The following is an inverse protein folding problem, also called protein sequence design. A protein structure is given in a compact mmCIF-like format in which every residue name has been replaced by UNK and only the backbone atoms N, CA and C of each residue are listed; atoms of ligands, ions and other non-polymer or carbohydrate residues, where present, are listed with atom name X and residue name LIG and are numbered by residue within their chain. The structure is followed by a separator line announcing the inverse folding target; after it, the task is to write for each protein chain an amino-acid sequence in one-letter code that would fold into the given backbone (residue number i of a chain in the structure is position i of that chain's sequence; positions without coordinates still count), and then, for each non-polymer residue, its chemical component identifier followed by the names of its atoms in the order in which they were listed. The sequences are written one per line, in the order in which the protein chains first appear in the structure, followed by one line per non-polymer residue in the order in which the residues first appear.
data_IF_440174388944
#
_entry.id   IF_440174388944
#
_cell.length_a   1.000
_cell.length_b   1.000
_cell.length_c   1.000
_cell.angle_alpha   90.00
_cell.angle_beta   90.00
_cell.angle_gamma   90.00
#
_symmetry.space_group_name_H-M   'P 1'
#
loop_
_entity.id
_entity.type
_entity.pdbx_description
1 polymer ?
#
# COMPACT_ATOMS: atom_id res chain seq x y z
N UNK A 1 -11.35 -1.90 3.12
CA UNK A 1 -11.18 -0.33 2.85
C UNK A 1 -12.23 0.28 3.02
N UNK A 2 -11.96 1.56 3.53
CA UNK A 2 -13.39 2.65 3.51
C UNK A 2 -13.03 4.38 2.73
N UNK A 3 -13.85 4.90 2.48
CA UNK A 3 -13.83 6.24 2.21
C UNK A 3 -14.89 6.92 2.78
N UNK A 4 -14.21 8.49 3.09
CA UNK A 4 -15.34 9.50 3.57
C UNK A 4 -15.74 10.68 3.08
N UNK A 5 -16.96 11.33 3.35
CA UNK A 5 -17.16 12.79 3.00
C UNK A 5 -17.65 13.46 4.17
N UNK A 6 -17.23 14.98 4.69
CA UNK A 6 -17.00 15.66 5.62
C UNK A 6 -18.26 15.79 6.22
N UNK A 7 -18.58 16.72 7.57
CA UNK A 7 -17.50 17.62 8.45
C UNK A 7 -17.65 16.98 9.76
N UNK A 8 -16.25 17.45 10.20
CA UNK A 8 -16.08 17.21 11.51
C UNK A 8 -16.58 17.64 13.33
N UNK A 9 -16.72 16.71 14.20
CA UNK A 9 -16.91 16.66 14.76
C UNK A 9 -15.91 16.71 16.45
N UNK A 10 -14.96 17.64 17.52
CA UNK A 10 -13.99 17.19 18.56
C UNK A 10 -13.95 16.05 19.21
N UNK A 11 -12.53 15.96 19.61
CA UNK A 11 -12.44 15.03 20.78
C UNK A 11 -12.51 13.71 20.74
N UNK A 12 -11.52 12.95 20.20
CA UNK A 12 -11.06 11.82 21.34
C UNK A 12 -10.92 10.86 21.07
N UNK A 13 -12.32 10.58 19.60
CA UNK A 13 -13.00 9.00 19.55
C UNK A 13 -12.25 8.79 18.14
N UNK A 14 -12.04 7.22 17.61
CA UNK A 14 -12.05 6.91 16.19
C UNK A 14 -12.56 7.63 15.35
N UNK A 15 -11.56 8.31 14.06
CA UNK A 15 -11.75 9.24 13.26
C UNK A 15 -11.97 8.37 11.99
N UNK A 16 -13.51 7.40 12.20
CA UNK A 16 -13.72 7.04 10.38
C UNK A 16 -15.40 7.70 10.70
N UNK A 17 -15.29 8.96 9.41
CA UNK A 17 -16.08 9.68 9.21
C UNK A 17 -16.74 9.14 7.77
N UNK A 18 -18.12 8.61 7.84
CA UNK A 18 -18.97 7.81 7.11
C UNK A 18 -18.42 6.79 6.01
N UNK A 19 -17.28 6.20 7.06
CA UNK A 19 -16.57 4.88 5.98
C UNK A 19 -17.44 3.85 5.42
N UNK A 20 -17.36 3.94 4.01
CA UNK A 20 -18.06 2.73 3.37
C UNK A 20 -17.16 1.28 2.59
N UNK A 21 -17.51 0.01 2.63
CA UNK A 21 -17.09 -0.83 2.17
C UNK A 21 -16.59 -0.42 1.07
N UNK A 22 -14.99 -0.61 0.41
CA UNK A 22 -14.62 -0.55 -1.42
C UNK A 22 -15.43 -1.47 -1.66
N UNK A 23 -16.27 -1.16 -2.77
CA UNK A 23 -16.11 -2.62 -4.01
C UNK A 23 -15.12 -3.15 -4.28
N UNK A 24 -14.88 -3.72 -5.40
CA UNK A 24 -13.57 -4.34 -5.98
C UNK A 24 -13.94 -3.74 -7.22
N UNK A 25 -12.23 -3.16 -7.52
CA UNK A 25 -12.07 -2.28 -8.46
C UNK A 25 -11.48 -0.99 -8.35
N UNK A 26 -12.50 -0.30 -6.90
CA UNK A 26 -12.07 0.90 -6.70
C UNK A 26 -10.98 1.42 -6.35
N UNK A 27 -10.03 0.70 -5.81
CA UNK A 27 -8.62 1.19 -5.58
C UNK A 27 -7.91 0.52 -6.33
N UNK A 28 -7.62 -0.19 -7.84
CA UNK A 28 -6.84 -0.51 -7.90
C UNK A 28 -5.76 -0.53 -8.27
N UNK A 29 -4.66 0.42 -7.15
CA UNK A 29 -3.59 0.47 -7.42
C UNK A 29 -3.40 0.22 -5.73
N UNK A 30 -4.51 -0.03 -4.70
CA UNK A 30 -4.22 -0.70 -3.42
C UNK A 30 -3.27 -1.74 -3.61
N UNK A 31 -2.34 -2.28 -2.28
CA UNK A 31 -1.56 -3.10 -1.75
C UNK A 31 -1.52 -3.33 -0.90
N UNK A 32 -1.27 -4.57 -0.05
CA UNK A 32 -1.33 -5.69 1.27
C UNK A 32 -0.14 -5.68 1.50
N UNK A 33 1.23 -5.03 2.05
CA UNK A 33 2.23 -5.81 2.57
C UNK A 33 2.30 -6.88 3.41
N UNK A 34 2.93 -7.59 3.08
CA UNK A 34 3.05 -9.27 4.00
C UNK A 34 4.02 -9.20 4.67
N UNK A 35 4.24 -9.87 5.85
CA UNK A 35 5.36 -10.89 6.36
C UNK A 35 5.42 -11.97 5.51
N UNK A 36 6.82 -12.79 6.33
CA UNK A 36 7.06 -13.94 5.48
C UNK A 36 5.96 -14.38 6.20
N UNK A 37 5.43 -14.57 7.29
CA UNK A 37 4.39 -15.48 7.99
C UNK A 37 2.65 -14.88 6.96
N UNK A 38 2.69 -14.55 5.87
CA UNK A 38 1.77 -13.78 5.67
C UNK A 38 1.16 -13.05 6.28
N UNK A 39 1.31 -12.58 7.85
CA UNK A 39 0.31 -11.61 8.27
C UNK A 39 0.63 -9.48 7.43
N UNK A 40 -0.92 -9.02 7.63
CA UNK A 40 -0.73 -8.03 7.23
C UNK A 40 0.32 -6.85 8.46
N UNK A 41 1.34 -6.25 7.39
CA UNK A 41 2.34 -5.61 7.79
C UNK A 41 1.50 -3.85 7.52
N UNK A 42 1.52 -3.89 6.52
CA UNK A 42 1.67 -2.10 6.20
C UNK A 42 0.49 -2.12 4.53
N UNK A 43 0.29 -1.01 4.26
CA UNK A 43 -0.23 -0.71 2.90
C UNK A 43 1.00 -0.05 1.82
N UNK A 44 0.88 -0.05 0.86
CA UNK A 44 1.31 0.62 -0.13
C UNK A 44 0.20 0.99 -2.03
N UNK A 45 0.69 1.43 -2.64
CA UNK A 45 0.64 1.76 -4.02
C UNK A 45 1.43 1.45 -5.41
N UNK A 46 0.28 0.81 -6.11
CA UNK A 46 0.84 0.59 -7.37
C UNK A 46 1.88 1.54 -8.28
N UNK A 47 2.79 1.70 -8.30
CA UNK A 47 3.32 3.00 -9.50
C UNK A 47 3.74 2.59 -10.77
N UNK A 48 4.08 1.09 -10.64
CA UNK A 48 4.42 0.51 -12.27
C UNK A 48 3.94 -1.21 -12.09
N UNK A 49 4.81 -1.59 -13.09
CA UNK A 49 4.76 -3.01 -13.27
C UNK A 49 5.40 -3.65 -12.73
N UNK A 50 6.78 -3.30 -11.33
CA UNK A 50 7.54 -3.92 -10.57
C UNK A 50 7.53 -3.18 -9.36
N UNK A 51 7.20 -1.81 -9.94
CA UNK A 51 6.88 -0.97 -8.40
C UNK A 51 6.44 -0.70 -7.29
N UNK A 52 6.03 -0.36 -6.40
CA UNK A 52 4.94 -0.23 -5.51
C UNK A 52 5.97 0.61 -4.32
N UNK A 53 5.04 2.44 -4.26
CA UNK A 53 5.28 3.12 -3.42
C UNK A 53 4.85 2.78 -1.97
N UNK A 54 5.10 3.28 -0.48
CA UNK A 54 5.28 2.59 0.65
C UNK A 54 5.92 3.95 1.42
N UNK A 55 5.24 3.81 2.65
CA UNK A 55 5.89 4.74 3.96
C UNK A 55 7.73 4.24 4.30
N UNK A 56 8.63 5.14 4.80
CA UNK A 56 9.68 4.03 4.93
C UNK A 56 9.63 3.45 6.37
N UNK A 57 8.85 3.88 7.17
CA UNK A 57 8.58 3.46 8.40
C UNK A 57 7.85 1.68 8.03
N UNK A 58 7.51 1.38 7.01
CA UNK A 58 6.78 0.23 6.92
C UNK A 58 8.12 -0.34 6.38
N UNK A 59 9.45 -0.25 6.13
CA UNK A 59 10.23 -1.20 5.61
C UNK A 59 11.45 -0.87 6.33
N UNK A 60 11.92 0.19 7.11
CA UNK A 60 12.75 -0.02 7.97
C UNK A 60 13.44 -1.10 9.23
N UNK A 61 12.42 -1.57 9.56
CA UNK A 61 12.21 -3.08 10.68
C UNK A 61 12.26 -3.87 9.59
N UNK A 62 12.46 -4.38 8.34
CA UNK A 62 12.75 -5.53 7.31
C UNK A 62 11.41 -6.55 7.59
N UNK A 63 10.67 -6.43 7.71
CA UNK A 63 9.61 -7.29 8.17
C UNK A 63 8.54 -7.55 6.90
N UNK A 64 8.76 -6.64 5.79
CA UNK A 64 7.56 -6.66 4.59
C UNK A 64 8.57 -7.99 3.57
N UNK A 65 7.97 -9.15 3.41
CA UNK A 65 8.67 -9.94 2.21
C UNK A 65 7.54 -10.34 0.92
N UNK A 66 6.31 -9.89 1.29
CA UNK A 66 5.65 -10.35 0.16
C UNK A 66 4.74 -8.71 -0.55
N UNK A 67 3.76 -8.54 -1.14
CA UNK A 67 2.96 -7.89 -1.36
C UNK A 67 2.07 -8.59 -2.31
N UNK A 68 0.41 -8.19 -1.80
CA UNK A 68 -0.69 -8.45 -2.20
C UNK A 68 -1.50 -7.74 -3.06
N UNK A 69 -1.88 -7.98 -4.38
CA UNK A 69 -2.80 -7.01 -5.20
C UNK A 69 -4.20 -7.60 -5.35
N UNK A 70 -4.84 -6.91 -5.82
CA UNK A 70 -6.07 -7.13 -6.48
C UNK A 70 -7.28 -7.69 -5.54
N UNK A 71 -7.18 -7.33 -4.69
CA UNK A 71 -8.61 -8.07 -3.45
C UNK A 71 -8.70 -7.07 -2.32
N UNK A 72 -9.94 -7.23 -2.15
CA UNK A 72 -10.68 -6.37 -1.16
C UNK A 72 -10.54 -6.86 0.20
N UNK A 73 -10.23 -8.02 0.52
CA UNK A 73 -10.06 -9.29 1.27
C UNK A 73 -8.58 -9.40 1.74
N UNK A 74 -8.14 -8.92 3.06
CA UNK A 74 -7.03 -8.72 3.89
C UNK A 74 -6.48 -10.31 4.01
N UNK A 75 -6.96 -11.37 4.03
CA UNK A 75 -6.74 -12.49 4.76
C UNK A 75 -6.83 -13.27 3.14
N UNK A 76 -7.64 -13.32 1.84
CA UNK A 76 -7.11 -14.30 0.92
C UNK A 76 -7.83 -13.22 -0.41
N UNK A 77 -7.62 -13.92 -1.69
CA UNK A 77 -7.49 -13.64 -3.06
C UNK A 77 -6.43 -12.98 -3.44
N UNK A 78 -6.51 -12.06 -4.68
CA UNK A 78 -5.65 -11.29 -5.06
C UNK A 78 -4.17 -11.92 -5.77
N UNK A 79 -3.34 -11.54 -6.08
CA UNK A 79 -1.78 -12.08 -6.49
C UNK A 79 -0.77 -11.93 -5.36
N UNK A 80 -0.19 -12.47 -5.27
CA UNK A 80 1.08 -12.88 -4.27
C UNK A 80 2.63 -12.65 -5.11
N UNK A 81 3.38 -11.36 -4.86
CA UNK A 81 4.29 -10.69 -5.34
C UNK A 81 5.64 -10.55 -4.65
N UNK A 82 6.59 -11.69 -4.65
CA UNK A 82 7.59 -11.50 -3.57
C UNK A 82 8.20 -10.26 -3.97
N UNK A 83 8.70 -9.29 -2.68
CA UNK A 83 9.53 -8.12 -2.79
C UNK A 83 10.99 -8.84 -2.83
N UNK A 84 11.65 -8.43 -3.70
CA UNK A 84 13.06 -8.61 -4.65
C UNK A 84 13.87 -7.36 -3.93
N UNK A 85 13.43 -6.31 -3.69
CA UNK A 85 14.20 -5.14 -3.65
C UNK A 85 13.25 -4.35 -2.90
N UNK A 86 14.33 -3.69 -1.71
CA UNK A 86 13.71 -1.95 -1.26
C UNK A 86 14.55 -1.28 -1.01
N UNK A 87 14.36 0.08 -1.24
CA UNK A 87 15.01 1.03 -1.29
C UNK A 87 14.43 2.47 -0.74
N UNK A 88 15.08 3.18 -0.02
CA UNK A 88 14.69 3.86 1.16
C UNK A 88 15.49 4.45 1.28
N UNK A 89 15.56 6.41 2.16
CA UNK A 89 16.66 6.96 2.35
C UNK A 89 17.38 6.30 3.79
N UNK A 90 18.67 6.05 3.91
CA UNK A 90 19.00 5.64 5.30
C UNK A 90 19.84 6.59 5.85
N UNK A 91 20.00 7.63 5.01
CA UNK A 91 20.64 8.76 5.82
C UNK A 91 20.30 9.76 6.88
N UNK A 92 18.78 10.09 6.75
CA UNK A 92 18.09 10.39 7.62
C UNK A 92 17.32 9.43 8.41
N UNK A 93 16.48 9.91 9.51
CA UNK A 93 15.58 9.06 10.04
C UNK A 93 14.70 9.19 9.22
N UNK A 94 13.72 8.02 9.30
CA UNK A 94 12.39 7.72 8.62
C UNK A 94 11.62 8.79 8.64
N UNK A 95 11.36 9.13 10.40
CA UNK A 95 10.70 10.81 10.49
C UNK A 95 11.01 12.34 9.92
N UNK A 96 11.98 11.88 9.06
CA UNK A 96 12.16 13.22 8.09
C UNK A 96 11.87 12.98 6.69
N UNK A 97 12.32 11.94 5.95
CA UNK A 97 12.19 11.09 4.78
C UNK A 97 11.15 9.77 5.17
N UNK A 98 9.90 10.04 5.16
CA UNK A 98 8.73 8.23 5.32
C UNK A 98 8.64 8.37 3.60
N UNK A 99 9.06 7.72 2.87
CA UNK A 99 9.00 7.08 1.61
C UNK A 99 9.67 5.89 1.37
N UNK A 100 9.52 5.08 0.74
CA UNK A 100 10.24 4.15 0.34
C UNK A 100 9.45 3.78 -1.01
N UNK A 101 10.43 2.80 -1.71
CA UNK A 101 9.96 1.91 -3.05
C UNK A 101 10.29 0.74 -2.70
N UNK A 102 9.18 -0.33 -3.33
CA UNK A 102 9.68 -1.76 -3.35
C UNK A 102 9.67 -2.42 -4.77
N UNK A 103 10.50 -3.13 -4.95
CA UNK A 103 10.29 -3.63 -6.28
C UNK A 103 9.99 -5.59 -6.34
N UNK A 104 8.56 -5.95 -6.94
CA UNK A 104 8.66 -7.04 -6.89
C UNK A 104 9.02 -8.03 -8.03
N UNK A 105 8.71 -9.43 -7.64
CA UNK A 105 8.87 -10.51 -8.85
C UNK A 105 7.73 -11.56 -8.18
N UNK A 106 6.96 -12.47 -9.25
CA UNK A 106 6.67 -11.88 -10.58
C UNK A 106 6.06 -10.56 -10.38
N UNK A 107 6.28 -9.45 -11.75
CA UNK A 107 5.76 -8.36 -12.17
C UNK A 107 4.43 -8.39 -12.42
N UNK A 108 3.45 -7.06 -11.90
CA UNK A 108 1.87 -6.96 -11.47
C UNK A 108 1.50 -7.74 -13.03
N UNK A 109 0.44 -7.99 -13.25
CA UNK A 109 -0.71 -8.42 -14.68
C UNK A 109 -1.48 -7.66 -14.18
N UNK A 110 -1.34 -6.27 -14.90
CA UNK A 110 -2.23 -5.25 -15.27
C UNK A 110 -3.91 -5.61 -15.82
N UNK A 111 -5.15 -4.78 -14.82
CA UNK A 111 -6.43 -5.47 -15.39
C UNK A 111 -7.72 -4.73 -14.58
N UNK A 112 -8.98 -4.85 -14.64
CA UNK A 112 -9.62 -4.44 -13.82
C UNK A 112 -9.35 -3.61 -12.18
N UNK A 113 -8.84 -5.04 -11.46
CA UNK A 113 -8.48 -4.82 -10.27
C UNK A 113 -7.15 -4.27 -9.67
N UNK A 114 -6.13 -4.43 -10.58
CA UNK A 114 -4.96 -4.18 -10.36
C UNK A 114 -4.40 -3.18 -11.60
N UNK A 115 -3.96 -1.61 -11.22
CA UNK A 115 -3.30 -1.02 -11.81
C UNK A 115 -2.50 0.39 -11.30
N UNK A 116 -1.75 0.70 -11.99
CA UNK A 116 -0.79 1.76 -11.48
C UNK A 116 -1.67 3.07 -10.80
N UNK A 117 -1.23 3.70 -9.60
CA UNK A 117 -1.85 5.13 -9.85
C UNK A 117 -0.78 5.76 -10.41
N UNK A 118 -1.36 7.58 -10.73
CA UNK A 118 -0.16 8.39 -11.53
C UNK A 118 0.08 9.07 -10.54
N UNK A 119 1.29 9.44 -10.30
CA UNK A 119 2.27 10.54 -9.41
C UNK A 119 2.05 11.85 -9.96
N UNK A 120 1.40 12.54 -9.06
CA UNK A 120 1.61 14.28 -9.32
C UNK A 120 2.99 14.49 -10.11
N UNK A 121 2.90 15.60 -10.68
CA UNK A 121 3.95 16.80 -10.69
C UNK A 121 3.54 17.89 -10.44
N UNK A 122 4.43 18.44 -9.52
CA UNK A 122 4.32 19.30 -9.04
C UNK A 122 4.27 20.91 -9.88
N UNK A 123 3.47 21.35 -9.81
CA UNK A 123 2.99 22.50 -9.83
C UNK A 123 4.21 23.98 -9.87
#
# INVERSE_FOLDING_TARGET
MKIGNEPVHPMGGMRIINGRNAQPGWFPHQVELLTSSNGHYCGGSIISREWVVTAAHCVNEGKVAKIRAGTINRFSGGTVHQVVEIIWDRSLSWRVHDYAVIRVSPPFTFGAHVKPITLGYGS
#
